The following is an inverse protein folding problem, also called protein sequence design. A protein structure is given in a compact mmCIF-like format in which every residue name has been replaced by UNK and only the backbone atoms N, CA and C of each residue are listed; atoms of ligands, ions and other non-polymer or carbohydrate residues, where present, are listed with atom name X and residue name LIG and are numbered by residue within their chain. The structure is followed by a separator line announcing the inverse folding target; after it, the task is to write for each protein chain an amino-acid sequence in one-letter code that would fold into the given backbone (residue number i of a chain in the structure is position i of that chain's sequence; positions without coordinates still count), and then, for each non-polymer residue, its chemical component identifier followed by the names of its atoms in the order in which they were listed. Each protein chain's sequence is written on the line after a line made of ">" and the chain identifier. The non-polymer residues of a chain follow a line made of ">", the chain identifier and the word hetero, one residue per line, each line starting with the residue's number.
data_IF_540233811105
#
_entry.id   IF_540233811105
#
_cell.length_a   1.000
_cell.length_b   1.000
_cell.length_c   1.000
_cell.angle_alpha   90.00
_cell.angle_beta   90.00
_cell.angle_gamma   90.00
#
_symmetry.space_group_name_H-M   'P 1'
#
loop_
_entity.id
_entity.type
_entity.pdbx_description
1 polymer ?
#
# COMPACT_ATOMS: atom_id res chain seq x y z
N UNK A 1 -8.93 -8.68 -21.01
CA UNK A 1 -7.29 -8.45 -21.32
C UNK A 1 -6.71 -8.82 -20.09
N UNK A 2 -6.48 -9.34 -19.11
CA UNK A 2 -5.72 -9.03 -18.09
C UNK A 2 -4.11 -7.92 -18.41
N UNK A 3 -4.34 -7.29 -17.36
CA UNK A 3 -3.31 -6.26 -17.34
C UNK A 3 -1.81 -6.73 -17.28
N UNK A 4 -0.33 -6.66 -18.56
CA UNK A 4 0.74 -7.30 -18.41
C UNK A 4 1.29 -6.37 -17.44
N UNK A 5 1.23 -6.90 -15.78
CA UNK A 5 2.72 -5.49 -15.14
C UNK A 5 3.53 -5.34 -15.81
N UNK A 6 3.90 -4.21 -15.75
CA UNK A 6 5.36 -3.43 -16.18
C UNK A 6 6.31 -3.13 -14.83
N UNK A 7 7.73 -3.78 -15.34
CA UNK A 7 8.39 -3.72 -14.28
C UNK A 7 9.92 -2.41 -14.60
N UNK A 8 10.08 -2.31 -13.86
CA UNK A 8 10.78 -0.87 -13.95
C UNK A 8 12.20 -1.44 -13.89
N UNK A 9 13.42 -1.97 -14.69
CA UNK A 9 14.43 -2.46 -13.84
C UNK A 9 15.76 -1.44 -14.71
N UNK A 10 15.98 -0.91 -12.91
CA UNK A 10 17.18 -0.42 -13.36
C UNK A 10 18.48 -1.50 -12.75
N UNK A 11 19.70 -1.03 -13.80
CA UNK A 11 20.89 -1.84 -13.76
C UNK A 11 21.90 -0.63 -13.43
N UNK A 12 22.68 -1.03 -11.93
CA UNK A 12 23.57 0.12 -11.68
C UNK A 12 24.86 -0.32 -12.54
N UNK A 13 26.12 0.93 -12.18
CA UNK A 13 26.99 1.00 -12.58
C UNK A 13 28.23 -0.21 -12.80
N UNK A 14 28.13 -0.39 -11.15
CA UNK A 14 28.77 -1.53 -10.53
C UNK A 14 28.61 -3.15 -10.82
N UNK A 15 27.20 -3.25 -11.04
CA UNK A 15 26.20 -4.40 -11.92
C UNK A 15 26.89 -4.63 -12.85
N UNK A 16 26.65 -3.83 -14.34
CA UNK A 16 26.82 -3.58 -15.42
C UNK A 16 28.96 -4.06 -15.90
N UNK A 17 29.90 -3.86 -14.46
CA UNK A 17 30.94 -4.04 -14.48
C UNK A 17 31.26 -6.00 -14.20
N UNK A 18 30.32 -6.03 -13.33
CA UNK A 18 30.90 -7.33 -13.14
C UNK A 18 29.81 -8.41 -14.12
N UNK A 19 30.91 -9.25 -14.81
CA UNK A 19 30.09 -10.54 -15.79
C UNK A 19 29.11 -10.95 -15.22
N UNK A 20 28.95 -11.52 -14.14
CA UNK A 20 28.03 -12.62 -13.03
C UNK A 20 26.62 -11.67 -13.23
N UNK A 21 27.00 -10.58 -12.60
CA UNK A 21 25.56 -9.66 -12.08
C UNK A 21 24.82 -9.31 -13.57
N UNK A 22 26.04 -8.69 -14.47
CA UNK A 22 25.46 -8.38 -16.07
C UNK A 22 24.78 -9.38 -16.57
N UNK A 23 25.38 -11.04 -16.23
CA UNK A 23 24.44 -11.86 -17.13
C UNK A 23 23.11 -12.11 -16.26
N UNK A 24 23.12 -12.31 -15.26
CA UNK A 24 21.82 -12.38 -14.17
C UNK A 24 20.70 -10.94 -14.56
N UNK A 25 21.24 -9.64 -15.14
CA UNK A 25 20.09 -8.82 -15.45
C UNK A 25 19.60 -8.65 -16.49
N UNK A 26 20.70 -9.62 -18.07
CA UNK A 26 20.51 -9.50 -19.09
C UNK A 26 18.98 -11.03 -18.96
N UNK A 27 19.55 -12.06 -18.32
CA UNK A 27 18.46 -13.20 -18.30
C UNK A 27 17.47 -13.18 -17.97
N UNK A 28 16.97 -12.25 -16.85
CA UNK A 28 15.93 -11.49 -16.23
C UNK A 28 15.10 -10.47 -17.02
N UNK A 29 15.88 -10.06 -17.75
CA UNK A 29 15.53 -8.79 -19.08
C UNK A 29 14.70 -9.60 -20.17
N UNK A 30 15.38 -10.75 -20.43
CA UNK A 30 14.97 -11.81 -21.26
C UNK A 30 13.95 -12.04 -20.96
N UNK A 31 13.77 -12.72 -19.85
CA UNK A 31 12.94 -14.20 -19.39
C UNK A 31 11.80 -13.18 -18.79
N UNK A 32 11.57 -11.75 -18.40
CA UNK A 32 10.41 -11.32 -18.55
C UNK A 32 10.10 -10.64 -19.43
N UNK A 33 10.77 -10.34 -20.27
CA UNK A 33 10.08 -9.85 -21.84
C UNK A 33 9.74 -8.60 -21.93
N UNK A 34 8.29 -8.22 -23.05
CA UNK A 34 7.66 -6.71 -23.22
C UNK A 34 7.32 -6.40 -21.37
N UNK A 35 7.57 -7.20 -20.11
CA UNK A 35 7.28 -6.71 -18.66
C UNK A 35 7.85 -5.77 -18.30
N UNK A 36 9.33 -5.55 -18.89
CA UNK A 36 10.23 -4.92 -18.62
C UNK A 36 10.56 -3.75 -19.64
N UNK A 37 11.00 -2.72 -18.56
CA UNK A 37 11.46 -1.17 -19.01
C UNK A 37 12.90 -0.85 -18.27
N UNK A 38 13.67 -0.99 -19.28
CA UNK A 38 15.37 -0.86 -18.64
C UNK A 38 15.03 0.97 -18.56
N UNK A 39 15.72 1.06 -17.21
CA UNK A 39 16.00 2.37 -16.89
C UNK A 39 17.37 2.89 -16.97
N UNK A 40 17.72 3.76 -17.66
CA UNK A 40 18.67 5.10 -17.04
C UNK A 40 18.67 5.68 -16.22
N UNK A 41 20.01 6.34 -15.64
CA UNK A 41 20.06 7.45 -14.61
C UNK A 41 19.59 8.95 -15.66
N UNK A 42 18.86 8.74 -16.58
CA UNK A 42 18.48 10.23 -16.85
C UNK A 42 17.01 9.68 -16.94
N UNK A 43 16.76 8.77 -16.84
CA UNK A 43 15.23 8.32 -17.19
C UNK A 43 14.00 8.97 -15.92
N UNK A 44 13.00 10.05 -16.66
CA UNK A 44 12.31 9.90 -15.44
C UNK A 44 11.45 8.56 -15.38
N UNK A 45 10.99 8.35 -13.94
CA UNK A 45 9.96 7.39 -13.66
C UNK A 45 8.95 7.36 -14.35
N UNK A 46 8.31 6.70 -15.47
CA UNK A 46 7.14 6.15 -15.68
C UNK A 46 6.11 6.22 -15.05
N UNK A 47 5.06 6.89 -14.22
CA UNK A 47 4.28 6.46 -13.19
C UNK A 47 3.00 5.34 -13.74
N UNK A 48 3.47 5.03 -14.91
CA UNK A 48 2.73 3.45 -15.12
C UNK A 48 2.89 2.46 -14.82
N UNK A 49 4.25 2.54 -14.41
CA UNK A 49 4.98 1.37 -13.70
C UNK A 49 4.52 0.67 -12.35
N UNK A 50 4.57 -0.66 -12.28
CA UNK A 50 3.95 -1.15 -11.43
C UNK A 50 4.74 -1.83 -10.00
N UNK A 51 6.17 -1.79 -10.41
CA UNK A 51 7.29 -1.59 -9.30
C UNK A 51 8.76 -1.76 -10.33
N UNK A 52 9.51 -1.07 -9.52
CA UNK A 52 10.66 -1.19 -9.63
C UNK A 52 11.59 -1.95 -9.12
N UNK A 53 12.51 -2.62 -10.27
CA UNK A 53 13.52 -3.38 -9.52
C UNK A 53 14.84 -2.70 -10.05
N UNK A 54 15.53 -2.67 -8.42
CA UNK A 54 17.23 -2.28 -8.74
C UNK A 54 18.07 -3.45 -8.47
N UNK A 55 19.00 -3.38 -9.53
CA UNK A 55 20.11 -4.31 -9.24
C UNK A 55 21.71 -4.10 -8.98
N UNK A 56 21.98 -4.27 -8.41
CA UNK A 56 23.23 -3.75 -7.35
C UNK A 56 23.15 -2.27 -7.46
N UNK A 57 23.97 -1.79 -6.66
CA UNK A 57 24.30 -0.39 -7.17
C UNK A 57 23.96 0.29 -5.47
N UNK A 58 25.23 0.08 -4.54
CA UNK A 58 26.05 0.89 -3.00
C UNK A 58 25.94 2.50 -3.99
N UNK A 59 25.42 3.33 -4.73
CA UNK A 59 25.55 4.61 -5.09
C UNK A 59 24.58 5.55 -4.60
N UNK A 60 24.80 6.85 -5.04
CA UNK A 60 23.52 8.17 -4.55
C UNK A 60 22.92 8.13 -5.36
N UNK A 61 22.67 7.67 -6.28
CA UNK A 61 21.55 7.34 -7.57
C UNK A 61 20.93 6.22 -7.58
N UNK A 62 21.06 4.90 -6.74
CA UNK A 62 20.24 4.24 -6.43
C UNK A 62 19.18 4.59 -4.76
N UNK A 63 20.30 4.91 -4.39
CA UNK A 63 19.19 5.65 -3.17
C UNK A 63 18.66 6.24 -3.28
N UNK A 64 18.72 8.15 -4.27
CA UNK A 64 17.75 8.88 -4.56
C UNK A 64 16.43 8.03 -5.35
N UNK A 65 16.51 6.86 -6.73
CA UNK A 65 15.57 6.18 -6.95
C UNK A 65 14.76 5.65 -6.09
N UNK A 66 15.54 4.58 -5.18
CA UNK A 66 14.16 4.49 -3.89
C UNK A 66 13.29 5.51 -3.71
N UNK A 67 13.97 6.72 -3.10
CA UNK A 67 13.37 7.59 -2.59
C UNK A 67 12.49 8.09 -3.14
N UNK A 68 12.63 8.03 -4.89
CA UNK A 68 11.97 8.48 -6.04
C UNK A 68 10.49 7.52 -6.08
N UNK A 69 10.81 6.01 -5.81
CA UNK A 69 10.08 5.13 -6.27
C UNK A 69 8.85 5.14 -5.03
N UNK A 70 9.30 5.65 -3.78
CA UNK A 70 8.73 5.70 -2.75
C UNK A 70 7.64 7.37 -2.94
N UNK A 71 8.17 8.29 -2.65
CA UNK A 71 7.30 9.22 -3.16
C UNK A 71 6.32 9.38 -4.22
N UNK A 72 6.35 8.81 -5.71
CA UNK A 72 5.31 8.35 -6.45
C UNK A 72 4.26 7.24 -6.13
N UNK A 73 4.68 6.26 -4.92
CA UNK A 73 3.99 4.95 -4.73
C UNK A 73 3.99 4.21 -5.52
N UNK A 74 5.57 4.23 -5.71
CA UNK A 74 6.22 2.48 -6.47
C UNK A 74 6.71 1.93 -5.59
N UNK A 75 6.32 0.60 -5.76
CA UNK A 75 6.88 -0.24 -4.92
C UNK A 75 8.35 -0.24 -5.33
N UNK A 76 9.40 -1.23 -4.62
CA UNK A 76 10.35 -1.41 -4.90
C UNK A 76 11.50 -2.72 -4.84
N UNK A 77 12.11 -3.47 -5.32
CA UNK A 77 12.45 -4.50 -4.84
C UNK A 77 14.54 -3.90 -5.13
N UNK A 78 14.82 -4.60 -3.95
CA UNK A 78 16.46 -4.20 -3.91
C UNK A 78 17.47 -5.48 -3.98
N UNK A 79 17.92 -5.46 -5.04
CA UNK A 79 19.02 -6.71 -5.48
C UNK A 79 20.64 -6.15 -4.95
N UNK A 80 20.82 -6.57 -4.30
CA UNK A 80 22.25 -6.06 -3.89
C UNK A 80 23.48 -6.82 -4.86
N UNK A 81 23.16 -8.00 -5.00
CA UNK A 81 24.17 -9.05 -5.75
C UNK A 81 25.42 -9.36 -5.10
N UNK A 82 25.47 -9.23 -4.10
CA UNK A 82 26.72 -9.15 -3.16
C UNK A 82 27.36 -8.27 -3.05
N UNK A 83 27.26 -7.18 -3.58
CA UNK A 83 27.92 -5.64 -3.46
C UNK A 83 27.90 -4.94 -1.92
N UNK A 84 27.19 -5.75 -0.99
CA UNK A 84 26.77 -5.65 0.37
C UNK A 84 27.69 -5.97 1.40
N UNK A 85 28.34 -7.86 0.68
CA UNK A 85 28.81 -8.72 1.73
C UNK A 85 30.57 -7.46 2.45
N UNK A 86 30.80 -7.79 3.67
CA UNK A 86 31.67 -7.84 4.31
C UNK A 86 33.52 -7.55 3.43
N UNK A 87 33.51 -8.79 3.12
CA UNK A 87 35.01 -8.56 2.18
C UNK A 87 34.74 -7.69 0.88
N UNK A 88 33.14 -7.15 0.05
CA UNK A 88 33.52 -6.55 -0.73
C UNK A 88 33.13 -5.21 -0.68
N UNK A 89 32.74 -5.11 0.53
CA UNK A 89 32.35 -3.73 1.06
C UNK A 89 33.84 -2.93 1.63
N UNK A 90 34.97 -2.40 1.17
CA UNK A 90 36.04 -2.26 1.72
C UNK A 90 35.48 -0.60 2.05
N UNK A 91 33.86 -0.17 2.18
CA UNK A 91 33.70 1.24 1.84
C UNK A 91 33.99 2.05 2.91
N UNK A 92 33.55 3.55 2.98
CA UNK A 92 33.65 4.47 4.31
C UNK A 92 31.98 4.39 4.93
N UNK A 93 32.09 4.24 6.10
CA UNK A 93 30.89 4.66 7.17
C UNK A 93 29.56 5.32 6.72
N UNK A 94 30.05 6.68 5.86
CA UNK A 94 29.21 7.20 5.10
C UNK A 94 27.80 6.65 4.21
N UNK A 95 28.95 5.64 3.41
CA UNK A 95 28.60 4.68 2.54
C UNK A 95 27.74 3.74 2.76
N UNK A 96 28.03 3.05 4.28
CA UNK A 96 27.07 1.98 5.01
C UNK A 96 25.44 2.37 5.44
N UNK A 97 26.24 4.06 6.13
CA UNK A 97 24.83 4.57 6.64
C UNK A 97 23.90 4.74 5.44
N UNK A 98 23.84 5.04 4.34
CA UNK A 98 22.89 5.10 3.09
C UNK A 98 22.57 3.87 2.48
N UNK A 99 23.75 2.96 2.52
CA UNK A 99 23.70 1.49 2.00
C UNK A 99 21.97 0.37 2.59
N UNK A 100 22.53 1.42 4.25
CA UNK A 100 21.29 0.45 5.41
C UNK A 100 20.24 1.74 4.91
N UNK A 101 20.14 2.71 4.94
CA UNK A 101 19.03 3.49 4.83
C UNK A 101 18.39 3.16 3.46
N UNK A 102 18.97 2.99 2.70
CA UNK A 102 18.24 2.43 1.07
C UNK A 102 17.68 1.11 1.41
N UNK A 103 18.19 0.02 2.23
CA UNK A 103 17.74 -1.44 2.08
C UNK A 103 16.29 -1.41 3.60
N UNK A 104 16.41 -0.58 3.98
CA UNK A 104 15.24 0.00 4.71
C UNK A 104 14.18 0.76 4.28
N UNK A 105 14.28 1.53 3.03
CA UNK A 105 13.36 2.39 2.39
C UNK A 105 12.65 1.38 1.46
N UNK A 106 13.61 0.28 0.71
CA UNK A 106 13.12 -0.75 -0.25
C UNK A 106 11.44 -1.31 0.03
N UNK A 107 11.04 -1.91 -0.49
CA UNK A 107 9.47 -2.84 -0.07
C UNK A 107 10.07 -3.97 0.06
N UNK A 108 10.98 -4.69 -0.64
CA UNK A 108 11.64 -6.20 -0.01
C UNK A 108 12.83 -5.60 -1.17
N UNK A 109 13.97 -7.17 -0.11
CA UNK A 109 15.18 -7.17 -0.29
C UNK A 109 15.00 -8.89 -1.15
N UNK A 110 15.86 -9.03 -2.20
CA UNK A 110 16.16 -9.91 -2.55
C UNK A 110 17.85 -10.58 -2.56
N UNK A 111 18.31 -11.61 -1.78
CA UNK A 111 19.68 -12.01 -1.55
C UNK A 111 19.27 -13.26 -3.09
N UNK A 112 20.63 -13.21 -3.57
CA UNK A 112 21.22 -14.08 -4.89
C UNK A 112 21.79 -15.15 -4.47
N UNK A 113 22.24 -15.36 -3.00
CA UNK A 113 23.35 -16.03 -2.44
C UNK A 113 22.68 -16.69 -0.56
N UNK A 114 23.09 -17.89 -0.44
CA UNK A 114 22.98 -18.49 0.99
C UNK A 114 23.37 -17.35 1.68
N UNK A 115 25.20 -17.20 1.22
CA UNK A 115 25.70 -16.03 2.12
C UNK A 115 25.36 -15.09 2.29
N UNK A 116 25.03 -14.32 1.44
CA UNK A 116 24.06 -12.73 1.42
C UNK A 116 23.03 -12.63 2.22
N UNK A 117 22.02 -13.70 2.09
CA UNK A 117 20.59 -14.25 2.63
C UNK A 117 21.39 -13.68 4.06
N UNK A 118 21.88 -14.82 4.80
CA UNK A 118 22.60 -14.88 6.28
C UNK A 118 22.97 -13.57 6.71
N UNK A 119 23.86 -12.91 6.12
CA UNK A 119 24.33 -11.83 6.07
C UNK A 119 23.41 -10.39 6.46
N UNK A 120 22.35 -10.22 5.19
CA UNK A 120 21.14 -9.45 5.35
C UNK A 120 20.14 -10.01 6.55
N UNK A 121 20.34 -11.10 6.85
CA UNK A 121 18.95 -11.12 8.40
C UNK A 121 19.89 -10.68 9.18
N UNK A 122 21.76 -11.04 9.54
CA UNK A 122 21.75 -10.48 10.48
C UNK A 122 22.17 -8.95 10.58
N UNK A 123 21.52 -8.30 9.38
CA UNK A 123 21.82 -6.44 9.51
C UNK A 123 20.61 -6.00 9.63
N UNK A 124 19.58 -6.66 9.09
CA UNK A 124 18.26 -5.99 8.92
C UNK A 124 17.53 -7.32 9.25
N UNK A 125 16.62 -6.65 10.76
CA UNK A 125 15.30 -7.18 11.09
C UNK A 125 13.94 -6.98 11.10
N UNK A 126 14.21 -5.89 10.21
CA UNK A 126 12.43 -5.33 9.74
C UNK A 126 12.30 -4.70 7.96
N UNK A 127 13.05 -6.06 7.12
CA UNK A 127 12.79 -5.76 5.75
C UNK A 127 12.31 -7.33 5.52
N UNK A 128 11.32 -7.29 4.40
CA UNK A 128 10.58 -8.64 4.07
C UNK A 128 12.05 -8.62 3.01
N UNK A 129 12.81 -9.91 3.50
CA UNK A 129 14.06 -10.27 2.69
C UNK A 129 13.24 -11.86 1.66
N UNK A 130 13.63 -11.81 0.65
CA UNK A 130 13.81 -12.92 -0.20
C UNK A 130 14.58 -13.73 -1.09
N UNK A 131 14.82 -15.05 -0.78
CA UNK A 131 16.22 -15.74 -1.25
C UNK A 131 15.62 -16.42 -2.96
N UNK A 132 16.18 -15.42 -3.81
CA UNK A 132 16.23 -16.63 -4.92
C UNK A 132 17.77 -16.97 -5.61
N UNK A 133 17.69 -18.14 -5.44
CA UNK A 133 19.42 -18.23 -5.85
C UNK A 133 19.55 -17.65 -7.22
N UNK A 134 20.94 -17.54 -8.04
CA UNK A 134 21.30 -17.20 -9.04
C UNK A 134 21.60 -18.41 -10.47
N UNK A 135 20.62 -18.21 -11.18
CA UNK A 135 20.62 -19.26 -12.06
C UNK A 135 22.17 -19.55 -12.82
N UNK A 136 22.68 -18.50 -13.10
CA UNK A 136 23.79 -18.24 -13.94
C UNK A 136 25.02 -18.99 -13.21
N UNK A 137 25.09 -18.73 -11.71
CA UNK A 137 25.96 -18.87 -10.71
C UNK A 137 26.08 -20.52 -10.53
N UNK A 138 24.79 -20.33 -10.16
CA UNK A 138 24.29 -21.88 -8.97
C UNK A 138 23.93 -23.15 -9.35
N UNK A 139 23.64 -23.02 -11.21
CA UNK A 139 22.96 -23.90 -11.78
C UNK A 139 21.40 -24.77 -10.62
N UNK A 140 21.28 -24.10 -9.44
CA UNK A 140 20.61 -25.54 -8.82
C UNK A 140 18.79 -25.13 -9.17
N UNK A 141 19.12 -23.86 -9.78
CA UNK A 141 17.40 -24.22 -10.51
C UNK A 141 17.66 -23.23 -12.01
N UNK A 142 16.83 -23.84 -12.50
CA UNK A 142 16.84 -23.21 -14.38
C UNK A 142 16.14 -22.00 -14.14
N UNK A 143 16.68 -21.53 -15.32
CA UNK A 143 16.67 -19.80 -16.18
C UNK A 143 15.06 -19.44 -15.79
N UNK A 144 14.43 -20.00 -16.24
CA UNK A 144 12.81 -20.66 -16.44
C UNK A 144 12.13 -20.51 -15.26
N UNK A 145 12.67 -21.39 -14.36
CA UNK A 145 12.08 -21.56 -12.95
C UNK A 145 12.27 -19.58 -12.09
N UNK A 146 13.74 -19.62 -12.30
CA UNK A 146 14.33 -18.34 -11.55
C UNK A 146 13.11 -17.39 -12.30
N UNK A 147 12.88 -16.55 -13.55
CA UNK A 147 11.95 -16.00 -14.08
C UNK A 147 10.68 -15.95 -13.31
N UNK A 148 9.90 -17.34 -13.19
CA UNK A 148 8.72 -17.48 -12.55
C UNK A 148 8.66 -17.03 -10.95
N UNK A 149 9.87 -17.44 -10.63
CA UNK A 149 10.21 -16.83 -8.97
C UNK A 149 9.90 -15.58 -8.76
N UNK A 150 10.67 -15.00 -10.21
CA UNK A 150 10.84 -13.00 -9.50
C UNK A 150 9.09 -12.68 -10.06
N UNK A 151 8.23 -12.91 -11.16
CA UNK A 151 7.20 -13.00 -11.64
C UNK A 151 5.94 -12.84 -10.28
N UNK A 152 6.54 -14.43 -9.58
CA UNK A 152 5.53 -14.17 -8.42
C UNK A 152 6.08 -13.47 -7.14
N UNK A 153 7.61 -13.26 -7.39
CA UNK A 153 7.97 -12.18 -6.13
C UNK A 153 7.26 -10.67 -6.35
N UNK A 154 7.11 -10.29 -7.65
CA UNK A 154 6.69 -8.85 -7.71
C UNK A 154 5.47 -9.19 -7.78
N UNK A 155 4.88 -10.06 -7.95
CA UNK A 155 3.28 -9.74 -7.79
C UNK A 155 3.10 -9.98 -5.98
N UNK A 156 3.78 -10.43 -5.47
CA UNK A 156 3.71 -10.70 -4.46
C UNK A 156 3.89 -9.04 -3.25
N UNK A 157 4.79 -8.79 -3.69
CA UNK A 157 5.58 -7.19 -3.23
C UNK A 157 4.00 -5.99 -3.59
N UNK A 158 3.60 -6.30 -4.82
CA UNK A 158 2.96 -5.50 -5.08
C UNK A 158 1.35 -5.66 -4.07
N UNK A 159 0.95 -6.65 -3.79
CA UNK A 159 -0.03 -7.18 -3.32
C UNK A 159 0.14 -6.75 -1.63
N UNK A 160 1.05 -7.25 -1.03
CA UNK A 160 1.44 -6.52 -0.47
C UNK A 160 1.57 -5.32 0.50
N UNK A 161 1.86 -4.60 -0.93
CA UNK A 161 1.63 -2.70 -0.82
C UNK A 161 0.55 -2.37 -2.04
N UNK A 162 -0.30 -2.92 -1.55
CA UNK A 162 -1.45 -2.44 -2.38
C UNK A 162 -1.75 -0.91 -2.53
N UNK A 163 -1.97 -0.18 -1.26
CA UNK A 163 -1.69 0.88 -1.00
C UNK A 163 -1.15 1.67 -2.50
N UNK A 164 0.28 1.47 -2.50
CA UNK A 164 0.85 2.18 -3.65
C UNK A 164 0.67 1.55 -4.84
N UNK A 165 -0.43 0.79 -5.02
CA UNK A 165 -0.72 0.25 -6.36
C UNK A 165 -1.57 0.74 -6.42
N UNK A 166 -2.70 1.14 -5.76
CA UNK A 166 -4.13 1.91 -6.24
C UNK A 166 -3.99 3.28 -6.70
N UNK A 167 -4.66 3.72 -7.94
CA UNK A 167 -4.23 4.68 -8.07
C UNK A 167 -5.47 6.06 -7.15
N UNK A 168 -5.57 6.87 -8.07
CA UNK A 168 -6.89 7.77 -7.22
C UNK A 168 -8.14 7.70 -7.39
N UNK A 169 -8.05 7.10 -8.64
CA UNK A 169 -9.59 6.73 -9.23
C UNK A 169 -10.20 5.58 -8.76
N UNK A 170 -9.14 4.35 -8.77
CA UNK A 170 -9.92 3.35 -8.05
C UNK A 170 -9.86 3.35 -6.31
N UNK A 171 -8.84 3.79 -5.96
CA UNK A 171 -9.01 4.82 -5.03
C UNK A 171 -10.99 5.30 -4.34
N UNK A 172 -11.30 6.35 -4.96
CA UNK A 172 -12.70 6.67 -4.98
C UNK A 172 -13.74 5.96 -5.40
N UNK A 173 -13.35 4.87 -6.37
CA UNK A 173 -13.92 3.61 -6.29
C UNK A 173 -14.25 3.17 -5.08
N UNK A 174 -13.58 2.64 -4.49
CA UNK A 174 -13.89 2.22 -3.20
C UNK A 174 -14.31 2.86 -1.91
N UNK A 175 -14.14 4.19 -2.04
CA UNK A 175 -14.69 5.04 -0.90
C UNK A 175 -16.64 5.06 -1.41
N UNK A 176 -16.72 4.90 -3.03
CA UNK A 176 -17.87 5.29 -3.35
C UNK A 176 -18.75 3.72 -3.02
N UNK A 177 -18.12 2.03 -3.14
CA UNK A 177 -18.72 1.34 -2.67
C UNK A 177 -18.59 1.10 -0.91
N UNK A 178 -17.89 1.74 -0.14
CA UNK A 178 -17.66 1.94 1.01
C UNK A 178 -19.19 2.83 1.29
N UNK A 179 -19.59 3.86 0.74
CA UNK A 179 -20.45 4.49 1.18
C UNK A 179 -22.11 3.79 0.67
N UNK A 180 -22.07 2.95 0.04
CA UNK A 180 -23.02 2.42 -0.50
C UNK A 180 -23.61 0.84 0.13
N UNK A 181 -22.38 0.48 0.75
CA UNK A 181 -22.13 -0.52 2.09
C UNK A 181 -22.74 0.09 3.10
N UNK A 182 -22.31 1.65 3.75
CA UNK A 182 -22.57 2.43 4.88
C UNK A 182 -24.34 2.36 4.90
N UNK A 183 -24.50 3.44 4.04
CA UNK A 183 -25.75 3.72 3.88
C UNK A 183 -27.07 3.89 3.01
N UNK A 184 -27.81 2.54 2.97
CA UNK A 184 -28.67 2.11 2.46
C UNK A 184 -29.69 3.10 1.59
N UNK A 185 -29.70 4.54 1.82
CA UNK A 185 -30.93 5.36 1.73
C UNK A 185 -29.51 6.13 -0.21
N UNK A 186 -28.70 5.86 0.10
CA UNK A 186 -28.00 6.21 -1.35
C UNK A 186 -28.32 5.27 -2.64
N UNK A 187 -29.33 4.03 -2.42
CA UNK A 187 -29.54 3.25 -3.55
C UNK A 187 -31.19 4.10 -4.33
N UNK A 188 -31.16 5.10 -3.31
CA UNK A 188 -32.53 6.13 -4.10
C UNK A 188 -31.73 7.07 -5.20
N UNK A 189 -30.56 7.83 -4.66
CA UNK A 189 -30.08 8.40 -5.99
C UNK A 189 -29.17 7.61 -7.09
N UNK A 190 -30.51 7.85 -7.81
CA UNK A 190 -30.50 6.30 -9.29
C UNK A 190 -29.17 7.07 -10.16
N UNK A 191 -28.72 8.66 -10.39
CA UNK A 191 -27.37 9.03 -10.80
C UNK A 191 -26.39 8.67 -10.55
N UNK A 192 -26.13 8.62 -9.45
CA UNK A 192 -24.92 7.93 -8.12
C UNK A 192 -24.69 7.25 -8.54
N UNK A 193 -25.79 5.58 -8.09
CA UNK A 193 -25.63 4.27 -8.46
C UNK A 193 -25.21 4.04 -9.77
N UNK A 194 -26.05 4.82 -11.02
CA UNK A 194 -26.08 4.43 -12.47
C UNK A 194 -24.50 4.45 -12.93
N UNK A 195 -23.91 5.96 -12.03
CA UNK A 195 -22.16 5.93 -12.70
C UNK A 195 -21.41 5.38 -11.92
N UNK A 196 -21.54 4.86 -10.84
CA UNK A 196 -20.48 3.75 -9.85
C UNK A 196 -20.82 1.99 -10.58
N UNK A 197 -21.94 2.06 -10.95
CA UNK A 197 -21.91 0.65 -11.53
C UNK A 197 -21.73 0.58 -12.81
N UNK A 198 -21.30 1.40 -13.40
CA UNK A 198 -20.82 1.64 -14.81
C UNK A 198 -19.48 1.18 -15.19
N UNK A 199 -18.65 2.14 -13.82
CA UNK A 199 -17.20 2.11 -14.15
C UNK A 199 -17.04 0.45 -13.51
N UNK A 200 -17.30 -0.20 -12.50
CA UNK A 200 -17.17 -1.00 -11.74
C UNK A 200 -17.62 -2.12 -12.71
N UNK A 201 -18.37 -1.98 -13.60
CA UNK A 201 -18.46 -3.36 -14.58
C UNK A 201 -17.41 -3.24 -15.95
N UNK A 202 -16.23 -1.71 -15.86
CA UNK A 202 -15.63 -2.21 -17.00
C UNK A 202 -14.22 -2.64 -15.71
N UNK A 203 -14.08 -2.65 -14.97
CA UNK A 203 -12.92 -3.23 -13.95
C UNK A 203 -12.21 -4.46 -14.48
N UNK A 204 -10.94 -4.85 -14.53
CA UNK A 204 -10.40 -5.87 -14.62
C UNK A 204 -10.18 -6.86 -13.54
N UNK A 205 -9.77 -7.72 -13.70
CA UNK A 205 -9.19 -8.92 -12.71
C UNK A 205 -8.43 -8.71 -11.76
N UNK A 206 -7.26 -7.44 -12.15
CA UNK A 206 -6.27 -6.64 -11.21
C UNK A 206 -6.49 -6.01 -10.85
N UNK A 207 -7.08 -5.18 -10.76
CA UNK A 207 -8.67 -3.77 -10.57
C UNK A 207 -9.55 -4.67 -8.88
N UNK A 208 -10.12 -5.26 -9.95
CA UNK A 208 -10.64 -5.73 -8.30
C UNK A 208 -9.86 -6.79 -7.29
N UNK A 209 -8.86 -7.72 -7.67
CA UNK A 209 -7.74 -7.91 -6.75
C UNK A 209 -7.34 -7.00 -5.54
N UNK A 210 -6.58 -5.57 -6.63
CA UNK A 210 -6.64 -4.42 -6.16
C UNK A 210 -7.45 -4.14 -4.86
N UNK A 211 -8.61 -3.70 -5.63
CA UNK A 211 -9.81 -3.27 -4.40
C UNK A 211 -9.68 -4.18 -2.99
N UNK A 212 -9.82 -5.63 -3.53
CA UNK A 212 -10.47 -6.71 -2.47
C UNK A 212 -9.22 -6.68 -1.43
N UNK A 213 -8.03 -6.86 -1.77
CA UNK A 213 -6.72 -6.65 -1.19
C UNK A 213 -6.99 -5.86 -0.08
N UNK A 214 -7.14 -4.25 -0.12
CA UNK A 214 -6.79 -2.94 -0.07
C UNK A 214 -8.10 -2.93 0.97
N UNK A 215 -9.65 -3.06 0.83
CA UNK A 215 -10.76 -3.04 1.48
C UNK A 215 -10.17 -4.21 2.62
N UNK A 216 -9.54 -5.35 2.52
CA UNK A 216 -9.00 -6.43 3.40
C UNK A 216 -8.16 -5.62 4.94
N UNK A 217 -7.25 -5.17 3.59
CA UNK A 217 -6.17 -4.29 4.93
C UNK A 217 -6.68 -2.78 5.60
N UNK A 218 -8.14 -2.67 5.11
CA UNK A 218 -8.25 -1.04 5.45
C UNK A 218 -9.73 -1.99 6.73
N UNK A 219 -9.79 -3.04 6.55
CA UNK A 219 -10.58 -3.52 7.28
C UNK A 219 -12.08 -3.35 7.17
N UNK A 220 -12.37 -3.35 5.92
CA UNK A 220 -13.82 -2.61 5.11
C UNK A 220 -14.54 -3.62 4.55
N UNK A 221 -13.94 -4.99 4.09
CA UNK A 221 -14.10 -5.51 3.55
C UNK A 221 -15.82 -6.17 3.12
N UNK A 222 -16.37 -6.41 4.56
CA UNK A 222 -17.77 -6.45 4.78
C UNK A 222 -18.38 -5.42 4.02
N UNK A 223 -18.23 -4.02 4.30
CA UNK A 223 -19.16 -3.18 3.39
C UNK A 223 -18.67 -3.25 1.85
N UNK A 224 -18.02 -3.42 1.87
CA UNK A 224 -17.64 -3.71 0.01
C UNK A 224 -18.64 -4.61 -0.40
N UNK A 225 -18.59 -6.18 0.41
CA UNK A 225 -19.36 -7.16 0.10
C UNK A 225 -20.89 -6.95 0.23
N UNK A 226 -21.35 -6.28 1.05
CA UNK A 226 -22.76 -5.27 1.57
C UNK A 226 -23.15 -4.39 0.47
N UNK A 227 -22.19 -3.80 -0.09
CA UNK A 227 -22.39 -3.09 -1.33
C UNK A 227 -22.79 -3.51 -2.79
N UNK A 228 -21.79 -4.79 -2.75
CA UNK A 228 -22.27 -5.31 -4.31
C UNK A 228 -22.96 -6.40 -4.00
N UNK A 229 -23.50 -7.08 -3.10
CA UNK A 229 -25.22 -7.41 -3.51
C UNK A 229 -26.09 -6.61 -3.08
N UNK A 230 -26.21 -5.26 -2.61
CA UNK A 230 -26.92 -4.33 -2.87
C UNK A 230 -27.03 -4.00 -4.68
N UNK A 231 -26.22 -4.04 -5.25
CA UNK A 231 -25.53 -3.42 -6.33
C UNK A 231 -26.19 -4.60 -7.26
N UNK A 232 -26.22 -6.07 -6.69
CA UNK A 232 -26.55 -7.06 -7.50
C UNK A 232 -25.22 -7.58 -8.53
N UNK A 233 -24.14 -6.80 -7.91
CA UNK A 233 -23.17 -7.08 -9.15
C UNK A 233 -22.19 -8.43 -8.61
N UNK A 234 -22.15 -9.11 -9.95
CA UNK A 234 -21.39 -10.49 -9.17
C UNK A 234 -19.77 -10.33 -9.60
N UNK A 235 -19.02 -10.29 -8.80
CA UNK A 235 -17.64 -10.28 -8.64
C UNK A 235 -16.36 -11.35 -9.45
N UNK A 236 -15.56 -11.41 -10.04
CA UNK A 236 -14.88 -12.79 -10.12
C UNK A 236 -14.67 -13.37 -8.58
N UNK A 237 -14.63 -15.05 -8.61
CA UNK A 237 -14.35 -15.76 -7.86
C UNK A 237 -12.82 -15.40 -7.17
N UNK A 238 -12.83 -14.57 -6.46
CA UNK A 238 -11.25 -14.37 -5.65
C UNK A 238 -11.21 -15.05 -3.96
N UNK A 239 -10.09 -15.64 -3.60
CA UNK A 239 -9.94 -16.21 -2.38
C UNK A 239 -8.84 -15.43 -1.77
N UNK A 240 -9.26 -14.03 -1.18
CA UNK A 240 -8.47 -13.31 -0.65
C UNK A 240 -7.44 -13.91 0.53
N UNK A 241 -7.71 -14.68 0.96
CA UNK A 241 -7.10 -15.83 1.99
C UNK A 241 -5.72 -16.67 1.64
N UNK A 242 -5.74 -17.18 0.34
CA UNK A 242 -5.02 -17.43 -0.59
C UNK A 242 -3.77 -16.94 -1.25
N UNK A 243 -4.06 -15.47 -1.14
CA UNK A 243 -2.92 -14.37 -1.84
C UNK A 243 -1.97 -14.78 -1.08
N UNK A 244 -0.68 -14.53 -1.05
CA UNK A 244 0.49 -15.26 -0.55
C UNK A 244 0.99 -13.25 -0.54
N UNK A 245 0.80 -12.38 0.47
CA UNK A 245 1.92 -11.36 1.00
C UNK A 245 2.74 -11.75 2.09
N UNK A 246 3.15 -10.96 1.97
CA UNK A 246 4.25 -10.63 3.44
C UNK A 246 3.47 -10.85 4.32
N UNK A 247 4.18 -10.61 5.93
CA UNK A 247 3.24 -10.52 7.30
C UNK A 247 3.36 -9.44 7.38
N UNK A 248 1.99 -8.94 7.52
CA UNK A 248 1.67 -7.88 7.88
C UNK A 248 0.63 -7.79 9.07
N UNK A 249 1.01 -8.46 10.02
CA UNK A 249 1.26 -8.87 11.53
C UNK A 249 0.52 -7.60 12.17
N UNK A 250 1.13 -6.79 11.91
CA UNK A 250 0.87 -5.36 12.62
C UNK A 250 -0.52 -4.42 12.40
N UNK A 251 -0.98 -4.55 10.95
CA UNK A 251 -1.95 -4.15 10.77
C UNK A 251 -3.02 -4.91 10.78
N UNK A 252 -2.95 -6.52 11.26
CA UNK A 252 -4.21 -6.75 12.21
C UNK A 252 -4.58 -6.88 13.19
N UNK A 253 -3.38 -6.86 13.72
CA UNK A 253 -3.74 -6.21 15.40
C UNK A 253 -4.25 -5.06 16.14
N UNK A 254 -4.54 -4.13 15.04
CA UNK A 254 -5.19 -2.92 15.29
C UNK A 254 -6.65 -3.03 14.75
N UNK A 255 -6.85 -4.02 14.20
CA UNK A 255 -8.58 -3.69 13.73
C UNK A 255 -9.15 -5.28 14.96
N UNK A 256 -8.48 -5.80 15.68
CA UNK A 256 -8.80 -6.80 16.94
C UNK A 256 -9.00 -6.35 18.65
N UNK A 257 -8.24 -5.12 18.63
CA UNK A 257 -8.22 -4.39 19.50
C UNK A 257 -9.24 -3.29 19.93
N UNK A 258 -10.11 -3.60 20.98
CA UNK A 258 -10.50 -2.60 21.98
C UNK A 258 -11.80 -1.96 21.34
N UNK A 259 -13.44 -2.22 21.21
CA UNK A 259 -14.50 -1.46 21.43
C UNK A 259 -14.40 -0.87 22.79
N UNK A 260 -14.81 0.47 22.28
CA UNK A 260 -14.45 1.70 23.70
C UNK A 260 -16.16 1.53 23.95
N UNK A 261 -16.50 0.67 24.70
CA UNK A 261 -17.51 0.39 25.12
C UNK A 261 -18.10 0.92 26.39
N UNK A 262 -17.56 1.08 27.14
CA UNK A 262 -17.36 1.73 29.00
C UNK A 262 -17.59 3.35 28.59
N UNK A 263 -18.45 3.96 28.61
CA UNK A 263 -18.92 5.40 28.52
C UNK A 263 -20.01 6.17 27.77
N UNK A 264 -20.31 7.41 28.37
CA UNK A 264 -21.36 7.63 27.54
C UNK A 264 -21.34 7.82 25.75
N UNK A 265 -22.10 8.42 25.18
CA UNK A 265 -22.30 8.24 23.61
C UNK A 265 -20.84 9.12 23.28
N UNK A 266 -21.06 10.28 24.07
CA UNK A 266 -19.92 11.32 24.09
C UNK A 266 -18.67 11.47 23.95
N UNK A 267 -18.26 10.25 25.03
CA UNK A 267 -17.24 9.61 25.13
C UNK A 267 -16.14 9.01 24.19
N UNK A 268 -17.10 7.99 23.83
CA UNK A 268 -16.99 7.21 22.49
C UNK A 268 -16.56 7.78 21.15
N UNK A 269 -17.62 8.50 20.95
CA UNK A 269 -17.11 9.33 19.93
C UNK A 269 -16.39 10.40 19.75
N UNK A 270 -15.75 10.80 21.12
CA UNK A 270 -14.40 11.51 20.92
C UNK A 270 -13.31 10.53 21.40
N UNK A 271 -13.49 9.36 21.65
CA UNK A 271 -12.09 8.46 21.83
C UNK A 271 -11.92 8.20 20.33
N UNK A 272 -12.93 7.42 19.69
CA UNK A 272 -12.86 6.97 18.24
C UNK A 272 -12.34 8.21 17.51
N UNK A 273 -13.18 9.35 17.59
CA UNK A 273 -12.20 10.68 16.37
C UNK A 273 -10.66 10.97 17.54
N UNK A 274 -10.36 10.75 18.30
CA UNK A 274 -8.94 10.77 19.22
C UNK A 274 -8.15 9.67 18.33
N UNK A 275 -8.44 8.73 18.42
CA UNK A 275 -7.82 7.39 17.94
C UNK A 275 -7.54 7.77 16.29
N UNK A 276 -8.61 8.21 15.71
CA UNK A 276 -8.24 8.40 13.73
C UNK A 276 -7.32 9.28 13.74
N UNK A 277 -7.68 10.14 14.36
CA UNK A 277 -6.30 11.56 14.25
C UNK A 277 -5.10 11.06 14.79
N UNK A 278 -4.53 10.19 16.02
CA UNK A 278 -3.69 9.72 16.04
C UNK A 278 -2.73 8.50 14.94
N UNK A 279 -3.99 7.47 14.37
CA UNK A 279 -3.42 6.95 13.19
C UNK A 279 -3.44 7.71 11.98
N UNK A 280 -3.47 8.75 11.74
CA UNK A 280 -3.56 9.57 11.01
C UNK A 280 -1.59 10.32 10.82
N UNK A 281 -1.32 10.38 12.12
CA UNK A 281 -0.53 10.74 12.39
C UNK A 281 0.94 9.72 12.62
N UNK A 282 0.14 8.83 12.51
CA UNK A 282 1.55 7.61 12.62
C UNK A 282 1.34 6.79 11.10
N UNK A 283 0.54 7.30 10.69
CA UNK A 283 0.82 7.17 8.94
C UNK A 283 -0.34 6.00 8.25
N UNK A 284 -1.36 5.53 9.44
CA UNK A 284 -1.78 4.06 9.47
C UNK A 284 -3.73 4.24 9.51
N UNK A 285 -4.23 5.13 8.67
CA UNK A 285 -5.57 5.72 9.29
C UNK A 285 -6.36 4.36 8.50
N UNK A 286 -6.93 3.61 9.17
CA UNK A 286 -8.15 2.28 8.67
C UNK A 286 -9.21 2.90 8.79
N UNK A 287 -9.41 2.79 7.46
CA UNK A 287 -10.95 2.97 6.57
C UNK A 287 -11.81 2.26 7.64
N UNK A 288 -12.03 1.31 8.31
CA UNK A 288 -12.48 0.64 9.31
C UNK A 288 -12.88 1.63 10.30
N UNK A 289 -12.39 2.38 10.65
CA UNK A 289 -12.37 3.47 12.00
C UNK A 289 -13.33 4.85 11.03
N UNK A 290 -12.93 5.22 9.97
CA UNK A 290 -13.96 5.89 9.62
C UNK A 290 -15.13 5.56 9.23
N UNK A 291 -15.63 4.19 9.06
CA UNK A 291 -17.04 3.62 8.72
C UNK A 291 -17.43 3.28 10.28
N UNK A 292 -16.71 3.11 11.10
CA UNK A 292 -17.38 3.00 12.63
C UNK A 292 -17.16 4.47 13.50
N UNK A 293 -16.80 5.62 12.87
CA UNK A 293 -16.83 6.88 13.43
C UNK A 293 -18.53 7.16 12.56
N UNK A 294 -18.88 7.28 11.35
CA UNK A 294 -20.07 7.66 10.72
C UNK A 294 -21.09 7.03 11.36
N UNK A 295 -20.85 5.36 12.01
CA UNK A 295 -22.38 4.50 12.49
C UNK A 295 -22.62 5.31 13.94
N UNK A 296 -21.47 5.73 14.57
CA UNK A 296 -21.77 6.73 15.55
C UNK A 296 -22.22 8.31 15.53
N UNK A 297 -21.61 8.88 14.94
CA UNK A 297 -22.23 10.68 14.33
C UNK A 297 -23.57 10.09 13.68
N UNK A 298 -23.84 9.16 13.34
CA UNK A 298 -25.17 9.11 12.04
C UNK A 298 -26.41 8.42 13.52
N UNK A 299 -25.94 7.26 13.93
CA UNK A 299 -26.83 6.48 14.66
C UNK A 299 -26.96 7.10 16.46
N UNK A 300 -25.91 7.63 17.35
CA UNK A 300 -25.73 7.75 18.26
C UNK A 300 -26.37 8.65 18.99
N UNK A 301 -27.14 9.33 20.05
CA UNK A 301 -27.51 10.39 20.67
C UNK A 301 -26.34 11.05 21.36
N UNK A 302 -25.21 11.56 21.42
CA UNK A 302 -24.25 12.34 21.71
C UNK A 302 -24.44 13.98 21.82
N UNK A 303 -24.00 14.16 22.84
CA UNK A 303 -23.66 15.78 23.32
C UNK A 303 -22.77 16.36 22.47
N UNK A 304 -23.29 17.53 21.66
CA UNK A 304 -22.32 18.31 20.48
C UNK A 304 -21.67 18.95 21.01
N UNK A 305 -21.93 19.68 22.19
CA UNK A 305 -21.12 20.81 22.77
C UNK A 305 -19.98 20.06 23.75
N UNK A 306 -20.80 19.61 24.36
CA UNK A 306 -19.49 18.60 25.46
C UNK A 306 -18.16 17.81 24.01
N UNK A 307 -18.87 17.56 23.09
CA UNK A 307 -17.77 16.81 22.39
C UNK A 307 -16.88 17.58 22.17
N UNK A 308 -17.27 18.79 21.55
CA UNK A 308 -16.72 20.28 21.33
C UNK A 308 -15.82 20.69 22.29
N UNK A 309 -16.22 20.68 22.98
CA UNK A 309 -15.49 21.37 24.96
C UNK A 309 -14.04 20.43 24.78
N UNK A 310 -14.36 18.82 24.91
CA UNK A 310 -13.40 18.29 24.99
C UNK A 310 -12.30 17.94 23.91
N UNK A 311 -12.66 18.17 22.51
CA UNK A 311 -11.94 18.75 21.70
C UNK A 311 -11.04 19.51 21.82
N UNK A 312 -11.46 21.13 22.07
CA UNK A 312 -10.68 22.13 22.50
C UNK A 312 -10.22 21.65 23.93
N UNK A 313 -10.24 21.42 24.73
CA UNK A 313 -9.16 20.99 25.86
C UNK A 313 -8.41 20.36 25.68
N UNK A 314 -8.14 19.39 24.65
CA UNK A 314 -7.06 18.04 24.35
C UNK A 314 -6.30 19.18 23.11
N UNK A 315 -6.60 20.57 22.39
CA UNK A 315 -6.29 20.89 20.89
C UNK A 315 -6.14 20.09 19.82
N UNK A 316 -7.68 19.48 20.02
CA UNK A 316 -7.66 18.57 18.83
C UNK A 316 -9.05 19.01 17.87
N UNK A 317 -9.42 19.82 18.34
CA UNK A 317 -10.33 20.81 17.59
C UNK A 317 -10.08 20.92 16.21
N UNK A 318 -8.95 21.74 15.65
CA UNK A 318 -9.04 21.61 14.23
C UNK A 318 -7.88 20.86 13.59
N UNK A 319 -7.56 19.79 14.08
CA UNK A 319 -7.57 18.26 13.43
C UNK A 319 -8.98 17.56 13.26
N UNK A 320 -10.05 18.00 14.06
CA UNK A 320 -11.45 17.10 13.81
C UNK A 320 -11.85 17.81 12.46
N UNK A 321 -11.54 19.29 12.45
CA UNK A 321 -12.36 20.16 11.36
C UNK A 321 -12.20 19.33 10.44
N UNK A 322 -10.48 19.12 9.74
CA UNK A 322 -10.30 18.32 8.91
C UNK A 322 -10.52 16.97 8.32
N UNK A 323 -10.71 16.32 9.78
CA UNK A 323 -11.38 14.93 10.01
C UNK A 323 -12.91 14.72 9.43
N UNK A 324 -13.52 15.85 9.50
CA UNK A 324 -14.76 15.55 9.71
C UNK A 324 -14.97 16.14 7.31
N UNK A 325 -14.11 16.79 7.10
CA UNK A 325 -14.03 16.92 5.65
C UNK A 325 -13.55 15.90 4.94
N UNK A 326 -12.42 14.94 5.51
CA UNK A 326 -12.66 13.63 4.89
C UNK A 326 -13.11 12.31 5.05
N UNK A 327 -13.70 12.43 6.29
CA UNK A 327 -15.38 12.07 6.32
C UNK A 327 -16.10 11.96 5.42
N UNK A 328 -16.82 13.44 4.73
CA UNK A 328 -17.58 13.94 3.67
C UNK A 328 -16.60 13.06 2.10
N UNK A 329 -15.36 12.75 2.28
CA UNK A 329 -15.22 12.65 0.99
C UNK A 329 -15.12 11.01 1.09
N UNK A 330 -14.88 10.59 2.16
CA UNK A 330 -14.43 9.17 2.48
C UNK A 330 -15.56 8.02 3.07
N UNK A 331 -16.41 8.20 3.40
CA UNK A 331 -17.54 8.21 4.46
C UNK A 331 -19.14 8.71 3.66
N UNK A 332 -19.50 9.97 2.56
CA UNK A 332 -20.25 10.32 2.17
C UNK A 332 -21.45 11.34 3.68
N UNK A 333 -20.36 11.16 4.63
CA UNK A 333 -21.27 12.18 6.07
C UNK A 333 -22.01 13.25 5.66
N UNK A 334 -23.49 13.38 5.51
CA UNK A 334 -23.73 14.23 5.35
C UNK A 334 -23.67 16.13 6.30
N UNK A 335 -24.05 17.00 5.96
CA UNK A 335 -24.12 17.85 6.44
C UNK A 335 -24.60 17.93 8.18
N UNK A 336 -26.22 17.34 8.05
CA UNK A 336 -27.00 16.90 8.96
C UNK A 336 -26.41 16.44 9.91
N UNK A 337 -25.32 15.61 10.08
CA UNK A 337 -24.71 14.60 10.55
C UNK A 337 -23.21 15.23 11.52
N UNK A 338 -23.00 16.35 10.83
CA UNK A 338 -21.74 16.86 11.17
C UNK A 338 -21.81 17.89 12.40
N UNK A 339 -21.22 18.02 13.68
CA UNK A 339 -21.24 18.71 14.87
C UNK A 339 -20.70 19.81 13.81
N UNK A 340 -22.18 20.84 14.35
CA UNK A 340 -22.02 22.13 13.53
C UNK A 340 -21.11 23.05 13.62
N UNK A 341 -20.17 23.27 15.15
CA UNK A 341 -19.02 23.99 15.28
C UNK A 341 -17.46 22.98 14.25
N UNK A 342 -17.94 21.73 14.10
CA UNK A 342 -16.85 21.36 13.38
C UNK A 342 -17.12 21.27 11.93
N UNK A 343 -18.19 22.05 11.35
CA UNK A 343 -18.10 21.87 10.27
C UNK A 343 -17.37 23.08 9.34
N UNK A 344 -16.86 22.78 8.53
CA UNK A 344 -16.13 23.94 7.67
C UNK A 344 -16.78 24.15 6.51
N UNK A 345 -17.23 25.60 6.29
CA UNK A 345 -17.32 26.05 5.27
C UNK A 345 -16.54 25.74 4.41
N UNK A 346 -16.78 25.18 3.37
CA UNK A 346 -15.61 25.43 2.00
C UNK A 346 -15.73 26.91 1.42
N UNK A 347 -14.45 27.78 2.06
CA UNK A 347 -14.34 29.20 1.18
C UNK A 347 -14.05 28.73 -0.30
N UNK A 348 -15.68 29.35 -0.95
CA UNK A 348 -15.33 29.16 -2.54
C UNK A 348 -14.08 29.94 -3.25
#
# INVERSE_FOLDING_TARGET
>A
MSQIMKIGLYISSSCAKDPLAYAFANLLSEGLGNRVQTLTRHDKLDPTLDLVHILGGNDLYSCRLISTTASKHIPSLYSPLGEILPWANTQSSMRFVLQKSMMKSSQAIHAWSKTEQNYLESVLQCVDLVFIPNAVVTRTISKEDMCDKFIKLYQKIIDTHVEMAIDRGLRQDVYSLLQIGLDYNLLQDKPFIGGVTSRIQTFSEEQWRHIMLYSYDQGIIDYIHNALERLQIRIPLMDIRQIKTFDNSIRQADCNEETIQTGNATDIVYATISKIIEDKKRGCPLLSRYASCYKLLHNADYDEDKLVEMLKRNHLFQKAKKLMTDMQEITGLSEGFIPALLYSVPNN
#
